data_IF_110529056275
#
_entry.id   IF_110529056275
#
_cell.length_a   1.000
_cell.length_b   1.000
_cell.length_c   1.000
_cell.angle_alpha   90.00
_cell.angle_beta   90.00
_cell.angle_gamma   90.00
#
_symmetry.space_group_name_H-M   'P 1'
#
loop_
_entity.id
_entity.type
_entity.pdbx_description
1 polymer ?
#
# COMPACT_ATOMS: atom_id res chain seq x y z
N UNK A 1 12.27 6.78 3.07
CA UNK A 1 12.63 6.20 1.99
C UNK A 1 12.32 4.74 2.78
N UNK A 2 13.33 4.13 3.08
CA UNK A 2 13.26 2.51 3.64
C UNK A 2 12.07 2.20 5.06
N UNK A 3 12.66 3.21 5.70
CA UNK A 3 11.48 3.32 6.93
C UNK A 3 10.22 3.10 6.91
N UNK A 4 9.63 4.47 5.22
CA UNK A 4 8.08 4.10 5.22
C UNK A 4 7.45 3.26 4.33
N UNK A 5 8.54 2.53 3.56
CA UNK A 5 8.56 1.73 2.84
C UNK A 5 8.34 0.29 4.13
N UNK A 6 8.84 0.42 5.00
CA UNK A 6 8.49 -0.77 6.25
C UNK A 6 7.27 -0.57 6.56
N UNK A 7 6.76 0.41 6.91
CA UNK A 7 6.05 1.09 7.40
C UNK A 7 4.56 0.19 6.98
N UNK A 8 4.40 0.51 5.25
CA UNK A 8 3.30 0.20 4.76
C UNK A 8 3.48 -1.14 4.80
N UNK A 9 4.52 -1.61 4.30
CA UNK A 9 4.45 -3.57 4.36
C UNK A 9 4.12 -3.84 6.07
N UNK A 10 4.28 -3.12 7.03
CA UNK A 10 3.22 -3.70 8.10
C UNK A 10 2.11 -3.29 8.45
N UNK A 11 2.13 -1.67 7.78
CA UNK A 11 -0.11 -1.93 7.76
C UNK A 11 -0.55 -2.52 6.70
N UNK A 12 -0.12 -3.12 5.39
CA UNK A 12 -0.16 -4.03 4.74
C UNK A 12 -0.91 -5.14 5.22
N UNK A 13 0.02 -5.66 6.08
CA UNK A 13 0.25 -7.18 6.49
C UNK A 13 -0.57 -6.76 7.88
N UNK A 14 -0.80 -6.23 8.39
CA UNK A 14 -2.16 -5.49 9.68
C UNK A 14 -3.48 -6.04 9.06
N UNK A 15 -3.56 -5.40 7.89
CA UNK A 15 -5.00 -4.99 7.32
C UNK A 15 -4.93 -6.71 6.43
N UNK A 16 -4.31 -7.53 6.71
CA UNK A 16 -4.97 -8.83 6.11
C UNK A 16 -5.35 -9.76 7.55
N UNK A 17 -4.64 -9.42 8.40
CA UNK A 17 -4.83 -10.00 9.95
C UNK A 17 -6.53 -9.38 10.19
N UNK A 18 -6.51 -7.86 9.98
CA UNK A 18 -8.03 -7.48 10.42
C UNK A 18 -8.66 -7.75 9.57
N UNK A 19 -8.13 -7.99 8.83
CA UNK A 19 -9.79 -8.38 7.11
C UNK A 19 -10.70 -9.44 7.70
N UNK A 20 -10.03 -10.44 8.63
CA UNK A 20 -10.09 -11.74 9.05
C UNK A 20 -11.04 -11.43 10.61
N UNK A 21 -10.06 -10.59 11.50
CA UNK A 21 -10.60 -10.89 12.65
C UNK A 21 -11.63 -9.33 12.94
N UNK A 22 -11.41 -8.30 12.50
CA UNK A 22 -11.69 -6.98 13.03
C UNK A 22 -12.28 -6.45 11.78
N UNK A 23 -12.73 -6.24 10.59
CA UNK A 23 -12.83 -5.47 9.48
C UNK A 23 -13.05 -4.31 9.73
N UNK A 24 -13.68 -3.58 10.57
CA UNK A 24 -13.99 -2.12 11.70
C UNK A 24 -12.45 -1.18 11.42
N UNK A 25 -11.22 -1.94 11.54
CA UNK A 25 -10.32 -1.39 11.39
C UNK A 25 -9.76 -1.56 10.19
N UNK A 26 -10.16 -1.86 9.34
CA UNK A 26 -9.32 -1.50 7.71
C UNK A 26 -9.79 -0.11 7.45
N UNK A 27 -10.43 0.59 7.70
CA UNK A 27 -10.62 1.89 7.27
C UNK A 27 -9.48 3.07 7.96
N UNK A 28 -9.13 2.54 8.99
CA UNK A 28 -7.72 3.29 10.02
C UNK A 28 -6.76 3.05 9.20
N UNK A 29 -6.64 1.73 8.55
CA UNK A 29 -5.33 1.04 8.27
C UNK A 29 -5.17 1.58 6.80
N UNK A 30 -6.17 1.58 5.73
CA UNK A 30 -6.56 2.37 4.57
C UNK A 30 -6.03 3.85 4.61
N UNK A 31 -6.60 4.34 5.56
CA UNK A 31 -5.98 5.97 5.63
C UNK A 31 -4.39 6.04 6.22
N UNK A 32 -4.04 5.24 7.17
CA UNK A 32 -2.79 5.04 7.39
C UNK A 32 -1.99 4.43 6.30
N UNK A 33 -2.20 3.66 5.25
CA UNK A 33 -1.30 3.30 4.28
C UNK A 33 -1.28 4.21 3.03
N UNK A 34 -2.34 5.28 3.12
CA UNK A 34 -2.25 6.34 2.01
C UNK A 34 -1.66 7.21 2.63
N UNK A 35 -1.48 7.77 3.90
CA UNK A 35 -0.68 8.06 4.21
C UNK A 35 0.93 8.65 4.61
N UNK A 36 1.29 6.95 4.64
CA UNK A 36 2.59 6.09 4.48
C UNK A 36 2.86 6.32 3.03
N UNK A 37 2.40 6.10 2.22
CA UNK A 37 2.51 5.99 0.67
C UNK A 37 3.06 7.39 0.16
N UNK A 38 1.86 8.39 0.40
CA UNK A 38 2.08 9.64 0.53
C UNK A 38 3.53 10.69 0.62
N UNK A 39 4.02 10.26 1.97
CA UNK A 39 5.14 10.09 2.75
C UNK A 39 6.41 9.38 1.85
N UNK A 40 6.24 8.65 1.02
CA UNK A 40 7.24 7.69 0.47
C UNK A 40 7.50 8.70 -1.06
N UNK A 41 6.30 8.61 -1.79
CA UNK A 41 6.04 9.44 -2.98
C UNK A 41 6.84 10.77 -2.74
N UNK A 42 7.01 11.43 -1.35
CA UNK A 42 7.48 12.64 -1.11
C UNK A 42 9.01 12.37 -1.30
N UNK A 43 9.46 11.82 -0.32
CA UNK A 43 10.80 11.32 -0.08
C UNK A 43 11.51 10.32 -1.33
N UNK A 44 10.57 9.83 -2.47
CA UNK A 44 11.35 9.40 -3.68
C UNK A 44 11.26 10.66 -4.91
N UNK A 45 10.26 11.53 -4.51
CA UNK A 45 11.09 12.72 -5.61
C UNK A 45 12.32 12.90 -5.72
N UNK A 46 13.23 13.79 -5.04
CA UNK A 46 14.00 14.48 -4.71
C UNK A 46 15.05 12.92 -4.97
N UNK A 47 15.08 11.62 -4.08
CA UNK A 47 15.87 10.76 -4.62
C UNK A 47 15.91 10.41 -6.19
N UNK A 48 14.75 10.64 -6.91
CA UNK A 48 15.05 9.93 -8.32
C UNK A 48 15.45 11.32 -8.93
N UNK A 49 15.52 12.62 -8.57
CA UNK A 49 16.54 13.88 -9.44
C UNK A 49 17.64 14.10 -8.63
N UNK A 50 18.48 13.50 -7.90
CA UNK A 50 19.14 13.26 -7.10
C UNK A 50 20.43 12.10 -7.63
N UNK A 51 19.56 11.20 -8.22
CA UNK A 51 19.85 10.01 -8.90
C UNK A 51 20.98 10.33 -9.58
N UNK A 52 22.57 9.65 -9.70
CA UNK A 52 24.03 10.15 -10.35
C UNK A 52 23.14 9.64 -12.29
N UNK A 53 22.11 8.63 -12.16
CA UNK A 53 21.49 7.65 -13.19
C UNK A 53 20.22 8.02 -13.63
N UNK A 54 19.70 8.83 -14.78
CA UNK A 54 18.95 9.05 -15.52
C UNK A 54 17.26 7.60 -14.89
N UNK A 55 18.18 6.59 -15.44
CA UNK A 55 17.72 5.25 -15.40
C UNK A 55 17.51 4.41 -14.06
N UNK A 56 18.06 5.33 -13.06
CA UNK A 56 18.17 4.56 -11.61
C UNK A 56 16.94 5.98 -11.18
N UNK A 57 16.62 7.11 -11.59
CA UNK A 57 15.65 8.11 -10.76
C UNK A 57 14.30 7.85 -11.71
N UNK A 58 14.15 7.09 -13.00
CA UNK A 58 13.26 6.96 -13.87
C UNK A 58 12.52 5.31 -13.11
N UNK A 59 13.55 4.45 -13.08
CA UNK A 59 13.20 3.40 -12.13
C UNK A 59 12.71 3.80 -10.96
N UNK A 60 12.91 4.50 -9.98
CA UNK A 60 12.38 4.80 -8.65
C UNK A 60 10.95 5.44 -8.59
N UNK A 61 10.87 6.72 -9.86
CA UNK A 61 9.42 6.41 -10.18
C UNK A 61 8.26 6.06 -10.54
N UNK A 62 8.89 4.78 -10.99
CA UNK A 62 8.14 4.08 -11.70
C UNK A 62 7.64 3.01 -10.84
N UNK A 63 8.61 2.40 -9.87
CA UNK A 63 8.09 1.60 -8.63
C UNK A 63 7.39 2.41 -7.54
N UNK A 64 7.42 3.70 -7.65
CA UNK A 64 6.48 4.38 -6.46
C UNK A 64 5.40 4.31 -7.22
N UNK A 65 4.94 4.48 -8.90
CA UNK A 65 3.34 4.40 -9.19
C UNK A 65 3.06 3.36 -8.84
N UNK A 66 3.40 2.08 -9.48
CA UNK A 66 3.24 0.70 -9.21
C UNK A 66 2.72 0.98 -7.87
N UNK A 67 3.87 1.09 -6.82
CA UNK A 67 3.16 0.94 -5.48
C UNK A 67 1.74 1.69 -5.09
N UNK A 68 1.92 2.55 -6.02
CA UNK A 68 0.73 3.52 -5.54
C UNK A 68 -0.81 3.46 -5.99
N UNK A 69 -0.21 2.55 -7.34
CA UNK A 69 -2.06 1.61 -8.08
C UNK A 69 -1.95 0.39 -6.73
N UNK A 70 -0.98 -0.37 -6.20
CA UNK A 70 -1.56 -1.47 -5.48
C UNK A 70 -2.33 -0.81 -4.10
N UNK A 71 -1.80 0.25 -3.98
CA UNK A 71 -2.02 1.12 -2.51
C UNK A 71 -3.92 1.25 -2.43
N UNK A 72 -3.82 2.00 -4.01
CA UNK A 72 -5.08 2.36 -4.24
C UNK A 72 -6.32 1.47 -4.33
N UNK A 73 -5.38 0.21 -4.93
CA UNK A 73 -6.64 -1.04 -4.87
C UNK A 73 -6.59 -1.59 -3.95
N UNK A 74 -6.06 -1.94 -3.02
CA UNK A 74 -6.18 -2.25 -1.41
C UNK A 74 -6.90 -1.32 -0.40
N UNK A 75 -6.84 0.02 -0.70
CA UNK A 75 -7.32 0.75 0.28
C UNK A 75 -9.16 0.79 -0.25
N UNK A 76 -9.59 0.45 -1.67
CA UNK A 76 -10.67 0.38 -2.45
C UNK A 76 -11.61 -1.36 -1.63
N UNK A 77 -10.69 -2.00 -1.84
CA UNK A 77 -11.03 -3.32 -1.55
C UNK A 77 -11.30 -3.53 0.01
N UNK A 78 -10.85 -2.91 0.68
CA UNK A 78 -10.76 -2.89 2.56
C UNK A 78 -11.77 -1.98 2.60
N UNK A 79 -12.23 -0.69 2.10
CA UNK A 79 -13.63 -0.08 1.76
C UNK A 79 -14.97 -1.17 1.91
N UNK A 80 -14.58 -1.55 0.61
CA UNK A 80 -15.89 -2.81 0.23
C UNK A 80 -16.22 -3.61 1.26
N UNK A 81 -14.57 -4.20 1.67
CA UNK A 81 -14.83 -5.41 3.06
C UNK A 81 -15.47 -4.51 3.94
N UNK A 82 -15.08 -3.40 4.58
CA UNK A 82 -15.66 -2.59 5.84
C UNK A 82 -17.03 -2.46 5.75
N UNK A 83 -17.60 -2.16 4.56
CA UNK A 83 -19.08 -2.10 4.06
C UNK A 83 -19.54 -3.80 4.19
N UNK A 84 -19.29 -4.24 3.40
CA UNK A 84 -19.53 -5.96 3.87
C UNK A 84 -18.69 -6.70 4.52
N UNK A 85 -18.80 -6.87 6.08
CA UNK A 85 -17.46 -8.09 6.08
C UNK A 85 -17.54 -9.32 5.77
N UNK A 86 -18.68 -10.07 5.67
CA UNK A 86 -18.82 -11.14 5.42
C UNK A 86 -18.83 -11.78 4.09
N UNK A 87 -18.45 -10.89 2.82
CA UNK A 87 -17.66 -11.26 1.78
C UNK A 87 -16.52 -11.68 1.66
N UNK A 88 -16.52 -12.82 1.47
CA UNK A 88 -15.35 -13.67 1.50
C UNK A 88 -14.84 -13.51 -0.23
N UNK A 89 -15.00 -12.82 -0.89
CA UNK A 89 -14.44 -12.87 -2.67
C UNK A 89 -13.80 -11.51 -2.03
N UNK A 90 -14.55 -10.24 -1.14
CA UNK A 90 -14.02 -8.88 -1.08
C UNK A 90 -12.84 -9.36 -1.01
N UNK A 91 -12.66 -9.93 0.27
CA UNK A 91 -11.85 -10.54 1.51
C UNK A 91 -10.29 -11.53 0.92
N UNK A 92 -10.56 -12.03 0.02
CA UNK A 92 -9.75 -12.75 -0.58
C UNK A 92 -9.02 -11.85 -2.01
N UNK A 93 -9.87 -11.11 -2.16
CA UNK A 93 -9.48 -9.63 -3.33
C UNK A 93 -8.33 -8.62 -2.73
N UNK A 94 -8.90 -8.60 -1.30
CA UNK A 94 -7.93 -7.94 -0.29
C UNK A 94 -6.40 -8.40 -0.17
N UNK A 95 -6.39 -9.70 0.73
CA UNK A 95 -5.49 -10.21 0.45
C UNK A 95 -4.43 -10.32 -1.15
N UNK A 96 -5.24 -10.85 -2.04
CA UNK A 96 -4.58 -10.70 -2.84
C UNK A 96 -3.81 -9.29 -3.24
N UNK A 97 -4.53 -8.25 -3.62
CA UNK A 97 -3.96 -6.79 -3.05
C UNK A 97 -3.06 -6.62 -2.04
N UNK A 98 -3.12 -6.99 -1.27
CA UNK A 98 -1.86 -6.82 -0.02
C UNK A 98 -0.56 -7.50 -0.34
N UNK A 99 -0.83 -9.03 -0.73
CA UNK A 99 0.72 -9.79 -1.45
C UNK A 99 1.33 -8.65 -2.76
N UNK A 100 0.50 -8.40 -3.05
CA UNK A 100 0.97 -7.69 -4.70
C UNK A 100 1.98 -5.88 -4.19
N UNK A 101 0.91 -5.33 -2.88
CA UNK A 101 1.90 -4.46 -2.37
C UNK A 101 3.07 -4.78 -1.62
N UNK A 102 2.99 -5.97 -0.59
CA UNK A 102 4.35 -6.19 0.04
C UNK A 102 5.47 -6.70 -0.97
N UNK A 103 5.00 -7.48 -2.10
CA UNK A 103 6.16 -7.75 -2.82
C UNK A 103 6.82 -6.55 -3.45
N UNK A 104 6.29 -5.47 -3.85
CA UNK A 104 6.77 -4.33 -4.32
C UNK A 104 7.33 -3.01 -3.42
N UNK A 105 7.32 -3.40 -2.19
CA UNK A 105 7.74 -2.61 -0.84
C UNK A 105 9.37 -3.02 -0.80
#
# INVERSE_FOLDING_TARGET
MVKTAKAIAVTVQEMVTKSTTNPDELGILANQLTHDYGQLAQEAKPAALTAENEEIGSHIKRRVQELGHGCAALVTKAGALQCSPSDAYTKKELIESARKVSEKV
#
